data_IF_127808360950
#
_entry.id   IF_127808360950
#
_cell.length_a   1.000
_cell.length_b   1.000
_cell.length_c   1.000
_cell.angle_alpha   90.00
_cell.angle_beta   90.00
_cell.angle_gamma   90.00
#
_symmetry.space_group_name_H-M   'P 1'
#
loop_
_entity.id
_entity.type
_entity.pdbx_description
1 polymer ?
#
# COMPACT_ATOMS: atom_id res chain seq x y z
N UNK A 1 -21.91 1.24 -7.87
CA UNK A 1 -23.73 1.46 -8.08
C UNK A 1 -23.93 2.69 -7.76
N UNK A 2 -24.73 3.66 -8.81
CA UNK A 2 -24.71 5.16 -8.33
C UNK A 2 -25.15 5.34 -6.40
N UNK A 3 -24.40 6.27 -6.40
CA UNK A 3 -24.46 7.02 -5.19
C UNK A 3 -25.41 8.25 -5.12
N UNK A 4 -26.14 8.63 -4.12
CA UNK A 4 -26.90 9.66 -3.87
C UNK A 4 -26.61 11.13 -4.02
N UNK A 5 -27.25 12.10 -4.25
CA UNK A 5 -26.97 13.53 -4.09
C UNK A 5 -25.85 13.85 -2.74
N UNK A 6 -27.01 13.22 -1.92
CA UNK A 6 -26.85 13.60 -0.61
C UNK A 6 -25.30 12.78 -0.17
N UNK A 7 -24.91 11.93 -0.27
CA UNK A 7 -24.28 10.88 -0.18
C UNK A 7 -22.86 11.24 -0.09
N UNK A 8 -22.04 11.00 0.98
CA UNK A 8 -20.41 10.94 0.61
C UNK A 8 -19.81 10.38 -0.32
N UNK A 9 -18.50 10.02 -0.92
CA UNK A 9 -18.29 9.27 -2.11
C UNK A 9 -16.76 8.73 -0.41
N UNK A 10 -17.40 7.39 -0.84
CA UNK A 10 -16.23 6.90 -0.01
C UNK A 10 -15.15 6.44 -0.11
N UNK A 11 -13.94 6.77 -0.39
CA UNK A 11 -12.36 6.81 -0.92
C UNK A 11 -11.48 5.55 0.13
N UNK A 12 -11.48 4.46 -0.25
CA UNK A 12 -10.92 3.46 0.50
C UNK A 12 -9.03 3.81 -0.36
N UNK A 13 -8.15 3.49 0.99
CA UNK A 13 -6.48 3.25 1.05
C UNK A 13 -6.43 1.86 1.64
N UNK A 14 -5.76 0.77 1.01
CA UNK A 14 -5.70 -0.26 1.16
C UNK A 14 -3.82 -0.17 2.04
N UNK A 15 -3.58 -0.94 2.76
CA UNK A 15 -1.92 -1.09 3.45
C UNK A 15 -1.83 -0.31 4.10
N UNK A 16 0.18 -0.79 4.65
CA UNK A 16 0.66 -0.17 5.03
C UNK A 16 1.36 1.19 4.71
N UNK A 17 1.01 2.05 4.98
CA UNK A 17 1.23 3.14 4.45
C UNK A 17 2.67 3.87 4.93
N UNK A 18 3.79 3.90 4.38
CA UNK A 18 5.00 4.94 4.79
C UNK A 18 4.83 6.34 3.54
N UNK A 19 5.70 7.18 4.10
CA UNK A 19 5.76 8.53 3.17
C UNK A 19 5.55 8.30 2.05
N UNK A 20 6.06 7.06 1.11
CA UNK A 20 6.44 6.88 -0.34
C UNK A 20 5.20 6.02 -0.84
N UNK A 21 4.62 5.52 0.56
CA UNK A 21 2.90 4.95 -0.37
C UNK A 21 1.90 6.22 0.56
N UNK A 22 2.30 7.49 0.26
CA UNK A 22 0.98 8.49 0.20
C UNK A 22 0.32 8.46 1.71
N UNK A 23 1.28 8.15 2.74
CA UNK A 23 0.56 8.56 4.26
C UNK A 23 0.23 9.80 4.21
N UNK A 24 1.08 11.13 3.96
CA UNK A 24 1.05 12.46 4.24
C UNK A 24 0.17 12.95 2.95
N UNK A 25 0.10 12.81 1.89
CA UNK A 25 -1.01 12.46 0.65
C UNK A 25 -2.13 12.52 1.41
N UNK A 26 -2.88 10.97 1.77
CA UNK A 26 -3.77 10.91 2.35
C UNK A 26 -4.16 11.62 3.22
N UNK A 27 -3.32 11.98 4.56
CA UNK A 27 -3.66 12.62 5.48
C UNK A 27 -4.26 13.99 4.99
N UNK A 28 -2.87 14.94 4.20
CA UNK A 28 -3.54 16.25 4.10
C UNK A 28 -4.62 16.31 3.39
N UNK A 29 -5.22 15.81 2.26
CA UNK A 29 -6.31 15.74 1.11
C UNK A 29 -7.43 14.99 2.44
N UNK A 30 -7.53 14.45 3.39
CA UNK A 30 -8.69 14.05 4.38
C UNK A 30 -8.89 15.12 5.35
N UNK A 31 -7.53 16.31 5.78
CA UNK A 31 -7.53 16.98 6.35
C UNK A 31 -8.54 18.91 5.65
N UNK A 32 -7.94 18.52 4.29
CA UNK A 32 -8.46 19.80 3.44
C UNK A 32 -10.25 19.35 3.21
N UNK A 33 -10.59 18.08 2.94
CA UNK A 33 -12.01 17.57 3.14
C UNK A 33 -12.70 18.07 4.02
N UNK A 34 -12.37 17.54 5.44
CA UNK A 34 -12.35 18.49 6.57
C UNK A 34 -13.09 20.19 6.49
N UNK A 35 -11.73 20.88 6.08
CA UNK A 35 -11.79 22.04 6.48
C UNK A 35 -12.72 22.78 4.97
N UNK A 36 -13.23 21.72 3.96
CA UNK A 36 -13.58 21.88 3.28
C UNK A 36 -15.48 21.83 3.18
N UNK A 37 -15.59 20.87 3.77
CA UNK A 37 -16.55 20.16 4.17
C UNK A 37 -17.00 19.42 2.90
N UNK A 38 -16.29 18.91 2.31
CA UNK A 38 -16.29 17.83 0.97
C UNK A 38 -17.20 16.96 1.19
N UNK A 39 -18.50 16.69 0.51
CA UNK A 39 -18.60 15.09 0.47
C UNK A 39 -18.01 13.70 0.28
N UNK A 40 -16.42 14.25 0.81
CA UNK A 40 -16.05 12.73 0.90
C UNK A 40 -15.54 12.33 2.62
N UNK A 41 -15.10 10.89 2.49
CA UNK A 41 -14.74 10.05 3.41
C UNK A 41 -13.83 9.62 3.06
N UNK A 42 -12.66 9.34 3.33
CA UNK A 42 -10.88 8.28 3.60
C UNK A 42 -11.26 7.65 4.61
N UNK A 43 -10.73 6.52 4.15
CA UNK A 43 -11.07 4.79 4.81
C UNK A 43 -9.53 4.37 4.85
N UNK A 44 -8.88 4.07 5.86
CA UNK A 44 -7.64 3.42 5.55
C UNK A 44 -7.38 1.68 5.86
N UNK A 45 -7.48 0.91 4.93
CA UNK A 45 -8.17 -0.45 5.62
C UNK A 45 -6.44 -1.03 5.44
N UNK A 46 -5.97 -0.70 6.72
CA UNK A 46 -4.45 -0.34 7.06
C UNK A 46 -4.05 0.08 7.95
N UNK A 47 -2.54 0.82 8.20
CA UNK A 47 -1.92 1.69 9.08
C UNK A 47 -0.93 2.88 8.54
N UNK A 48 -0.91 4.04 9.15
CA UNK A 48 0.24 4.91 8.78
C UNK A 48 1.52 4.16 9.55
N UNK A 49 2.97 4.94 8.92
CA UNK A 49 3.79 4.53 9.74
C UNK A 49 4.09 5.51 10.67
N UNK A 50 3.21 6.35 11.13
CA UNK A 50 2.86 7.12 12.68
C UNK A 50 1.62 7.49 12.46
N UNK A 51 0.85 7.83 13.42
CA UNK A 51 -0.70 8.10 13.91
C UNK A 51 -1.32 9.35 12.98
N UNK A 52 -1.66 8.56 12.34
CA UNK A 52 -2.42 9.66 11.35
C UNK A 52 -3.18 10.63 12.36
N UNK A 53 -4.18 11.53 11.69
CA UNK A 53 -5.26 12.61 11.87
C UNK A 53 -6.33 12.13 11.46
N UNK A 54 -7.32 12.04 12.37
CA UNK A 54 -8.27 11.25 11.93
C UNK A 54 -9.80 11.68 12.21
N UNK A 55 -10.88 11.57 12.48
CA UNK A 55 -11.91 12.65 13.06
C UNK A 55 -11.86 12.30 14.30
N UNK A 56 -12.47 13.94 14.66
CA UNK A 56 -13.17 14.94 13.84
C UNK A 56 -12.26 15.86 13.22
N UNK A 57 -11.02 16.05 13.28
CA UNK A 57 -10.06 16.93 12.26
C UNK A 57 -9.83 16.56 11.08
N UNK A 58 -9.83 15.72 10.86
CA UNK A 58 -9.86 14.97 9.21
C UNK A 58 -10.92 14.24 9.07
N UNK A 59 -11.05 13.90 7.41
CA UNK A 59 -12.36 12.94 7.35
C UNK A 59 -11.59 11.79 6.86
N UNK A 60 -11.05 11.31 8.20
CA UNK A 60 -10.47 9.66 7.99
C UNK A 60 -10.97 8.89 8.95
N UNK A 61 -10.76 7.75 8.72
CA UNK A 61 -10.88 6.26 9.42
C UNK A 61 -9.77 5.55 8.82
N UNK A 62 -9.34 4.98 10.09
CA UNK A 62 -7.72 4.28 10.55
C UNK A 62 -8.37 2.94 10.86
N UNK A 63 -8.43 1.67 9.62
CA UNK A 63 -9.12 0.68 10.50
C UNK A 63 -8.08 -0.58 11.12
N UNK A 64 -6.64 0.07 10.98
CA UNK A 64 -5.59 -0.84 11.59
C UNK A 64 -5.11 -1.60 10.91
N UNK A 65 -3.89 -2.60 11.45
CA UNK A 65 -4.09 -3.64 10.51
C UNK A 65 -4.32 -4.68 10.33
N UNK A 66 -4.62 -5.87 9.55
CA UNK A 66 -5.77 -7.02 9.03
C UNK A 66 -4.63 -7.83 8.60
N UNK A 67 -5.11 -9.22 8.25
CA UNK A 67 -4.44 -10.51 7.79
C UNK A 67 -5.01 -10.03 6.14
N UNK A 68 -3.94 -10.75 5.39
CA UNK A 68 -4.15 -10.20 3.87
C UNK A 68 -5.56 -11.05 2.88
N UNK A 69 -5.72 -12.31 3.83
CA UNK A 69 -6.61 -12.92 3.58
C UNK A 69 -7.88 -12.70 4.34
N UNK A 70 -7.86 -11.75 4.76
CA UNK A 70 -9.14 -10.92 5.25
C UNK A 70 -9.83 -10.07 4.14
N UNK A 71 -8.96 -9.35 3.49
CA UNK A 71 -8.79 -8.18 2.62
C UNK A 71 -10.51 -8.08 1.89
N UNK A 72 -10.56 -9.33 1.65
CA UNK A 72 -11.90 -9.33 0.19
C UNK A 72 -12.91 -9.25 1.09
N UNK A 73 -13.05 -9.55 2.18
CA UNK A 73 -14.39 -9.32 3.32
C UNK A 73 -14.12 -7.90 3.40
N UNK A 74 -13.28 -8.05 4.12
CA UNK A 74 -13.44 -6.29 4.46
C UNK A 74 -13.37 -5.34 3.42
N UNK A 75 -13.29 -5.34 2.17
CA UNK A 75 -13.54 -4.52 1.13
C UNK A 75 -15.08 -4.99 0.88
N UNK A 76 -15.91 -6.02 0.78
CA UNK A 76 -17.28 -6.66 0.96
C UNK A 76 -18.06 -5.84 2.23
N UNK A 77 -17.46 -5.79 3.07
CA UNK A 77 -17.88 -5.08 4.66
C UNK A 77 -17.81 -3.31 4.00
N UNK A 78 -16.70 -2.82 4.21
CA UNK A 78 -16.37 -1.41 3.63
C UNK A 78 -17.45 -1.05 2.98
N UNK A 79 -17.64 -2.39 1.42
CA UNK A 79 -17.90 -0.74 -0.06
C UNK A 79 -17.39 0.22 -0.35
N UNK A 80 -16.13 0.35 -0.40
CA UNK A 80 -15.60 1.67 -1.00
C UNK A 80 -16.57 2.00 -2.38
N UNK A 81 -16.70 3.02 -2.50
CA UNK A 81 -16.69 3.91 -4.08
C UNK A 81 -15.90 3.73 -4.84
N UNK A 82 -14.59 4.06 -4.49
CA UNK A 82 -13.32 3.89 -4.85
C UNK A 82 -12.44 3.82 -4.16
N UNK A 83 -11.42 2.99 -4.48
CA UNK A 83 -9.86 2.62 -4.27
C UNK A 83 -8.58 3.54 -4.48
N UNK A 84 -8.00 3.95 -3.87
CA UNK A 84 -6.75 5.28 -3.96
C UNK A 84 -6.03 4.48 -3.69
N UNK A 85 -4.73 4.98 -4.61
CA UNK A 85 -3.26 4.37 -4.32
C UNK A 85 -2.26 6.37 -4.53
N UNK A 86 -2.51 6.48 -3.14
CA UNK A 86 -1.98 7.91 -3.06
C UNK A 86 0.04 7.86 -3.20
N UNK A 87 0.71 6.97 -3.88
CA UNK A 87 1.72 6.60 -3.87
C UNK A 87 2.89 7.63 -4.45
N UNK A 88 3.81 7.94 -4.08
CA UNK A 88 4.97 8.80 -4.13
C UNK A 88 6.04 8.18 -4.47
N UNK A 89 5.91 7.09 -5.11
CA UNK A 89 7.16 6.25 -5.46
C UNK A 89 6.83 4.96 -6.41
N UNK A 90 7.01 5.17 -7.43
CA UNK A 90 6.99 3.82 -8.32
C UNK A 90 7.17 2.35 -8.14
N UNK A 91 6.21 1.69 -7.67
CA UNK A 91 5.77 0.73 -7.24
C UNK A 91 6.38 -0.27 -8.89
N UNK A 92 6.47 -1.53 -8.94
CA UNK A 92 6.75 -2.45 -9.52
C UNK A 92 6.21 -3.44 -10.00
N UNK A 93 5.15 -3.75 -8.89
CA UNK A 93 3.62 -4.89 -8.77
C UNK A 93 2.48 -3.98 -8.19
N UNK A 94 2.32 -4.15 -7.09
CA UNK A 94 1.49 -3.27 -5.96
C UNK A 94 0.60 -4.29 -5.76
N UNK A 95 0.54 -5.45 -4.71
CA UNK A 95 -0.54 -6.87 -4.91
C UNK A 95 -1.50 -6.28 -4.41
N UNK A 96 -1.79 -4.82 -3.21
CA UNK A 96 -3.17 -4.38 -2.86
C UNK A 96 -4.04 -3.75 -4.08
N UNK A 97 -3.40 -3.36 -5.36
CA UNK A 97 -3.98 -2.88 -6.38
C UNK A 97 -4.37 -4.47 -7.40
N UNK A 98 -3.66 -5.46 -7.20
CA UNK A 98 -5.08 -6.97 -7.80
C UNK A 98 -5.54 -7.42 -6.91
N UNK A 99 -5.59 -6.77 -5.66
CA UNK A 99 -6.85 -7.10 -4.67
C UNK A 99 -7.72 -6.40 -4.98
N UNK A 100 -7.49 -4.81 -5.46
CA UNK A 100 -8.93 -3.93 -5.45
C UNK A 100 -9.33 -3.95 -7.04
N UNK A 101 -8.59 -4.84 -8.35
CA UNK A 101 -8.84 -5.44 -9.30
C UNK A 101 -10.12 -6.59 -9.48
N UNK A 102 -9.38 -7.23 -8.63
CA UNK A 102 -10.28 -9.04 -8.19
C UNK A 102 -11.40 -8.46 -7.50
N UNK A 103 -11.53 -7.38 -6.67
CA UNK A 103 -12.94 -7.01 -5.87
C UNK A 103 -14.29 -6.39 -6.94
N UNK A 104 -13.50 -6.25 -7.77
CA UNK A 104 -14.31 -5.15 -9.04
C UNK A 104 -14.37 -4.13 -8.37
N UNK A 105 -13.59 -3.44 -7.82
CA UNK A 105 -13.26 -1.95 -7.12
C UNK A 105 -13.05 -0.72 -8.24
N UNK A 106 -13.63 0.06 -8.58
CA UNK A 106 -13.35 1.10 -8.96
C UNK A 106 -12.01 1.77 -8.73
N UNK A 107 -11.21 2.04 -9.59
CA UNK A 107 -9.60 2.57 -8.69
C UNK A 107 -9.21 4.08 -9.48
N UNK A 108 -8.26 4.64 -8.35
CA UNK A 108 -7.96 5.77 -8.81
C UNK A 108 -6.28 5.49 -8.59
N UNK A 109 -5.64 5.88 -9.32
CA UNK A 109 -3.56 5.11 -9.04
C UNK A 109 -2.64 6.58 -9.76
N UNK A 110 -1.55 6.52 -8.86
CA UNK A 110 -0.62 7.31 -9.52
C UNK A 110 -0.22 7.39 -10.84
N UNK A 111 -0.01 7.99 -12.05
CA UNK A 111 0.88 8.00 -13.45
C UNK A 111 2.40 7.02 -13.27
N UNK A 112 3.13 6.86 -12.11
CA UNK A 112 4.15 6.15 -11.96
C UNK A 112 4.13 4.44 -11.95
N UNK A 113 5.44 4.09 -11.83
CA UNK A 113 5.60 2.61 -11.52
C UNK A 113 4.83 2.10 -12.33
N UNK A 114 3.90 0.54 -11.75
CA UNK A 114 2.97 -0.62 -13.00
C UNK A 114 1.60 0.48 -12.63
N UNK A 115 1.53 1.16 -12.40
CA UNK A 115 -0.15 1.45 -11.83
C UNK A 115 -0.81 2.01 -13.17
N UNK A 116 -0.06 2.97 -14.00
CA UNK A 116 -0.42 3.34 -15.26
C UNK A 116 -0.98 2.06 -16.54
N UNK A 117 0.50 1.07 -16.09
CA UNK A 117 0.45 0.11 -17.70
C UNK A 117 -0.44 -0.93 -16.97
N UNK A 118 -0.58 -1.64 -15.66
CA UNK A 118 -1.76 -1.66 -15.09
C UNK A 118 -3.68 -1.55 -14.90
N UNK A 119 -3.65 -0.59 -15.54
CA UNK A 119 -4.96 0.10 -15.40
C UNK A 119 -5.42 0.51 -16.88
N UNK A 120 -4.45 0.55 -17.55
CA UNK A 120 -4.98 0.54 -19.03
C UNK A 120 -5.85 -0.05 -19.62
N UNK A 121 -6.65 0.53 -20.23
CA UNK A 121 -7.84 0.04 -21.09
C UNK A 121 -9.09 -0.82 -20.03
N UNK A 122 -8.86 -0.30 -18.35
CA UNK A 122 -9.68 -1.01 -17.40
C UNK A 122 -10.82 0.19 -17.33
N UNK A 123 -12.45 -0.27 -17.00
CA UNK A 123 -13.35 0.35 -16.79
C UNK A 123 -13.05 1.17 -15.41
N UNK A 124 -13.64 1.76 -14.84
CA UNK A 124 -14.06 2.80 -13.68
C UNK A 124 -12.72 2.98 -13.19
N UNK A 125 -11.58 3.00 -13.88
CA UNK A 125 -10.12 3.63 -13.66
C UNK A 125 -9.89 4.86 -13.42
N UNK A 126 -9.38 5.75 -13.19
CA UNK A 126 -8.55 6.76 -13.21
C UNK A 126 -6.86 6.65 -12.94
N UNK A 127 -5.97 7.32 -13.91
CA UNK A 127 -4.55 7.57 -13.70
C UNK A 127 -4.49 8.76 -13.70
N UNK A 128 -3.72 9.59 -12.48
CA UNK A 128 -3.62 11.33 -12.21
C UNK A 128 -2.32 11.37 -12.21
N UNK A 129 -1.98 12.49 -12.08
CA UNK A 129 -0.18 13.08 -11.44
C UNK A 129 -0.22 12.66 -10.18
N UNK A 130 1.16 11.68 -9.89
CA UNK A 130 1.24 11.22 -8.30
C UNK A 130 1.85 12.82 -7.70
N UNK A 131 2.48 13.83 -8.22
CA UNK A 131 2.56 15.01 -8.02
C UNK A 131 1.58 16.06 -7.19
N UNK A 132 0.24 15.34 -7.33
CA UNK A 132 -1.08 16.53 -6.91
C UNK A 132 -1.07 16.76 -5.54
N UNK A 133 -1.17 17.96 -5.41
CA UNK A 133 -1.47 18.57 -4.08
C UNK A 133 -3.04 17.94 -3.40
N UNK A 134 -2.76 18.61 -1.99
CA UNK A 134 -3.95 18.08 -1.30
C UNK A 134 -5.61 18.56 -1.60
N UNK A 135 -5.05 20.07 -2.56
CA UNK A 135 -6.58 20.90 -2.53
C UNK A 135 -7.17 20.03 -4.37
N UNK A 136 -6.12 19.56 -5.06
CA UNK A 136 -5.63 18.60 -6.23
C UNK A 136 -6.84 17.98 -6.21
N UNK A 137 -5.85 16.72 -5.54
CA UNK A 137 -6.76 15.75 -4.99
C UNK A 137 -8.51 15.87 -4.59
N UNK A 138 -8.76 16.68 -3.78
CA UNK A 138 -9.83 17.12 -3.41
C UNK A 138 -10.68 17.29 -4.44
N UNK A 139 -10.27 18.36 -5.20
CA UNK A 139 -11.11 18.61 -6.85
C UNK A 139 -11.29 17.50 -7.76
N UNK A 140 -10.54 17.08 -7.97
CA UNK A 140 -10.63 15.54 -8.54
C UNK A 140 -11.74 14.67 -8.11
N UNK A 141 -11.62 13.93 -6.69
CA UNK A 141 -12.64 13.24 -6.12
C UNK A 141 -13.99 13.75 -6.43
N UNK A 142 -14.00 15.24 -5.64
CA UNK A 142 -14.98 16.02 -5.99
C UNK A 142 -16.20 16.24 -7.51
N UNK A 143 -14.84 15.77 -8.14
CA UNK A 143 -15.33 15.89 -9.73
C UNK A 143 -15.86 15.15 -9.97
N UNK A 144 -15.11 13.74 -9.90
CA UNK A 144 -15.47 12.42 -10.12
C UNK A 144 -16.50 11.96 -9.62
N UNK A 145 -17.07 11.93 -8.25
CA UNK A 145 -18.14 12.47 -7.63
C UNK A 145 -19.16 12.30 -8.37
N UNK A 146 -19.26 13.63 -8.85
CA UNK A 146 -20.25 14.49 -9.25
C UNK A 146 -20.70 13.45 -10.89
N UNK A 147 -19.47 13.77 -11.89
CA UNK A 147 -19.70 13.11 -13.18
C UNK A 147 -19.72 11.45 -12.94
N UNK A 148 -19.44 10.53 -12.26
CA UNK A 148 -19.12 9.39 -12.49
C UNK A 148 -19.94 8.74 -11.91
N UNK A 149 -20.12 9.20 -10.17
CA UNK A 149 -20.63 8.13 -9.19
C UNK A 149 -22.18 8.11 -8.94
N UNK A 150 -22.61 10.01 -8.76
CA UNK A 150 -23.96 10.30 -8.98
C UNK A 150 -24.61 10.45 -10.64
N UNK A 151 -23.56 10.93 -11.45
CA UNK A 151 -24.60 10.56 -12.74
C UNK A 151 -24.58 8.99 -13.22
N UNK A 152 -23.76 8.27 -12.49
CA UNK A 152 -23.68 6.98 -13.31
C UNK A 152 -23.09 6.59 -14.64
N UNK A 153 -22.13 7.64 -14.99
CA UNK A 153 -21.50 7.46 -16.15
C UNK A 153 -20.30 7.01 -16.08
N UNK A 154 -19.62 6.03 -17.04
CA UNK A 154 -18.68 5.34 -16.88
C UNK A 154 -17.81 6.34 -17.18
N UNK A 155 -16.73 6.30 -16.76
CA UNK A 155 -15.01 7.63 -17.22
C UNK A 155 -14.71 7.22 -18.64
N UNK A 156 -14.02 7.64 -19.36
CA UNK A 156 -13.23 6.87 -20.25
C UNK A 156 -12.26 6.10 -19.85
N UNK A 157 -11.78 5.26 -20.96
CA UNK A 157 -10.45 4.15 -20.18
C UNK A 157 -9.22 5.06 -20.05
N UNK A 158 -8.67 4.45 -19.09
CA UNK A 158 -7.17 4.60 -19.07
C UNK A 158 -6.42 4.78 -20.35
N UNK A 159 -5.55 5.46 -21.03
CA UNK A 159 -4.44 5.48 -21.68
C UNK A 159 -3.23 5.47 -21.98
N UNK A 160 -2.17 4.55 -21.67
CA UNK A 160 -0.73 5.45 -21.53
C UNK A 160 -0.43 6.38 -23.23
N UNK A 161 0.02 7.01 -23.05
CA UNK A 161 0.27 7.96 -23.91
C UNK A 161 1.52 7.65 -24.77
N UNK A 162 2.15 6.29 -24.59
CA UNK A 162 3.44 5.63 -25.56
C UNK A 162 2.85 4.30 -25.95
N UNK A 163 1.23 4.13 -26.14
CA UNK A 163 0.87 3.25 -26.32
C UNK A 163 0.92 2.93 -27.79
N UNK A 164 1.77 3.62 -28.62
CA UNK A 164 2.18 3.53 -30.09
C UNK A 164 3.11 2.56 -30.21
N UNK A 165 3.45 2.10 -29.54
CA UNK A 165 4.67 1.19 -30.07
C UNK A 165 3.98 -0.51 -29.84
N UNK A 166 3.68 -0.94 -29.10
CA UNK A 166 2.80 -2.00 -28.56
C UNK A 166 1.24 -2.21 -28.95
N UNK A 167 1.04 -3.62 -29.58
CA UNK A 167 -0.11 -4.10 -30.35
C UNK A 167 -0.98 -4.02 -29.58
N UNK A 168 -2.42 -3.43 -29.48
CA UNK A 168 -3.60 -3.86 -28.88
C UNK A 168 -3.88 -5.52 -28.67
N UNK A 169 -3.33 -5.71 -27.33
CA UNK A 169 -4.26 -7.02 -26.87
C UNK A 169 -4.81 -6.81 -25.73
N UNK A 170 -6.05 -7.57 -26.11
CA UNK A 170 -7.11 -7.85 -24.83
C UNK A 170 -6.37 -8.01 -23.10
N UNK A 171 -6.39 -6.89 -22.64
CA UNK A 171 -6.11 -6.65 -21.42
C UNK A 171 -6.10 -8.11 -20.20
N UNK A 172 -7.67 -8.78 -20.22
CA UNK A 172 -7.66 -10.25 -19.28
C UNK A 172 -6.81 -10.97 -19.69
N UNK A 173 -5.96 -11.00 -20.70
CA UNK A 173 -5.18 -12.17 -21.31
C UNK A 173 -4.29 -11.83 -20.90
N UNK A 174 -3.19 -10.41 -20.58
CA UNK A 174 -2.07 -10.20 -20.23
C UNK A 174 -1.45 -10.64 -19.17
N UNK A 175 -2.01 -10.86 -18.15
CA UNK A 175 -1.63 -10.99 -16.74
C UNK A 175 -1.31 -12.03 -16.11
N UNK A 176 -1.67 -13.41 -17.19
CA UNK A 176 -1.87 -15.23 -16.79
C UNK A 176 0.30 -15.08 -16.88
N UNK A 177 0.33 -15.08 -15.26
CA UNK A 177 2.23 -15.18 -14.91
C UNK A 177 2.52 -16.25 -15.18
N UNK A 178 2.00 -17.44 -15.51
CA UNK A 178 2.49 -18.53 -16.29
C UNK A 178 2.88 -18.33 -17.65
N UNK A 179 1.89 -17.64 -18.57
CA UNK A 179 1.76 -17.76 -19.86
C UNK A 179 2.86 -16.86 -20.33
N UNK A 180 2.89 -15.50 -19.85
CA UNK A 180 3.82 -14.05 -20.45
C UNK A 180 4.93 -14.14 -19.43
N UNK A 181 5.38 -14.92 -18.52
CA UNK A 181 6.87 -15.02 -17.48
C UNK A 181 7.39 -16.32 -18.18
N UNK A 182 6.78 -17.66 -18.55
CA UNK A 182 7.21 -18.50 -18.27
C UNK A 182 7.55 -18.91 -19.51
N UNK A 183 6.86 -18.70 -20.66
CA UNK A 183 6.83 -19.15 -21.95
C UNK A 183 8.13 -19.71 -22.76
N UNK A 184 9.19 -18.35 -22.19
CA UNK A 184 10.20 -18.11 -23.07
C UNK A 184 11.40 -18.84 -21.96
N UNK A 185 11.07 -19.25 -20.58
CA UNK A 185 12.14 -19.83 -19.68
C UNK A 185 12.54 -20.88 -19.96
N UNK A 186 13.43 -21.51 -20.09
CA UNK A 186 13.58 -23.45 -20.56
C UNK A 186 12.84 -23.78 -18.49
N UNK A 187 12.01 -24.91 -18.20
CA UNK A 187 11.61 -25.14 -17.28
C UNK A 187 12.98 -25.45 -16.43
N UNK A 188 13.45 -25.02 -14.94
CA UNK A 188 14.82 -25.55 -14.57
C UNK A 188 14.29 -27.01 -14.45
N UNK A 189 16.19 -27.31 -14.46
CA UNK A 189 16.21 -28.30 -14.69
C UNK A 189 15.51 -29.16 -13.19
N UNK A 190 15.10 -30.65 -13.40
CA UNK A 190 13.94 -31.21 -12.53
C UNK A 190 14.60 -30.89 -11.21
N UNK A 191 14.12 -30.33 -10.55
CA UNK A 191 15.07 -30.07 -8.80
C UNK A 191 14.68 -31.67 -8.09
N UNK A 192 16.23 -31.67 -8.09
CA UNK A 192 16.83 -33.00 -7.24
C UNK A 192 15.46 -33.01 -6.11
N UNK A 193 14.97 -35.03 -6.46
CA UNK A 193 13.75 -34.99 -4.99
C UNK A 193 14.60 -34.65 -3.64
N UNK A 194 15.34 -34.51 -3.51
CA UNK A 194 16.13 -34.08 -1.82
C UNK A 194 17.05 -33.32 -2.39
N UNK A 195 17.32 -32.04 -1.71
CA UNK A 195 18.54 -31.56 -1.15
C UNK A 195 19.73 -32.25 -0.36
N UNK A 196 20.94 -32.35 -1.10
CA UNK A 196 21.74 -33.05 -0.25
C UNK A 196 21.68 -32.22 0.82
N UNK A 197 22.21 -32.89 2.36
CA UNK A 197 22.46 -32.56 3.48
C UNK A 197 23.29 -31.46 3.55
N UNK A 198 24.65 -31.52 2.48
CA UNK A 198 25.74 -30.91 2.49
C UNK A 198 25.47 -29.70 1.63
N UNK A 199 24.39 -29.37 0.66
CA UNK A 199 24.09 -27.81 0.67
C UNK A 199 23.09 -27.29 1.36
N UNK A 200 22.42 -28.15 2.30
CA UNK A 200 21.38 -27.67 3.11
C UNK A 200 22.18 -26.83 4.56
N UNK A 201 23.57 -27.59 4.70
CA UNK A 201 24.71 -27.84 5.93
C UNK A 201 25.58 -25.81 5.34
N UNK A 202 26.02 -26.31 4.27
CA UNK A 202 26.51 -24.80 3.24
C UNK A 202 25.67 -23.54 2.74
N UNK A 203 24.25 -23.84 2.92
CA UNK A 203 22.98 -22.60 2.76
C UNK A 203 22.40 -22.39 3.65
N UNK A 204 22.00 -22.77 4.77
CA UNK A 204 21.41 -22.57 5.79
C UNK A 204 21.84 -21.47 6.76
N UNK A 205 21.84 -20.82 7.49
CA UNK A 205 22.49 -19.89 8.15
C UNK A 205 22.71 -20.11 9.47
N UNK A 206 23.93 -20.69 9.36
CA UNK A 206 24.25 -21.14 10.86
C UNK A 206 24.08 -19.95 12.37
N UNK A 207 23.50 -20.18 13.03
CA UNK A 207 23.02 -19.46 13.92
C UNK A 207 23.97 -20.41 15.11
N UNK A 208 24.60 -19.28 15.29
CA UNK A 208 25.59 -20.08 16.64
C UNK A 208 24.52 -19.51 18.03
N UNK A 209 25.06 -20.33 18.91
CA UNK A 209 24.36 -19.69 20.58
C UNK A 209 24.44 -18.69 20.95
N UNK A 210 25.71 -18.04 20.40
CA UNK A 210 26.49 -16.88 20.85
C UNK A 210 25.60 -15.90 20.12
N UNK A 211 24.65 -15.70 18.85
CA UNK A 211 23.83 -14.90 17.78
C UNK A 211 22.65 -14.78 18.56
N UNK A 212 21.92 -16.13 19.15
CA UNK A 212 20.54 -16.26 19.57
C UNK A 212 20.85 -15.72 21.43
N UNK A 213 21.79 -15.64 22.24
CA UNK A 213 22.05 -14.87 23.39
C UNK A 213 21.90 -13.43 23.18
N UNK A 214 22.98 -13.16 22.03
CA UNK A 214 22.72 -11.54 21.80
C UNK A 214 21.36 -11.20 21.35
N UNK A 215 20.81 -11.74 20.20
CA UNK A 215 19.53 -11.46 19.86
C UNK A 215 18.29 -11.38 20.99
N UNK A 216 18.29 -12.16 22.00
CA UNK A 216 17.31 -12.27 23.08
C UNK A 216 17.77 -10.79 24.36
N UNK A 217 19.29 -10.71 24.60
CA UNK A 217 19.80 -9.73 25.09
C UNK A 217 19.46 -8.39 24.54
N UNK A 218 19.43 -8.22 22.93
CA UNK A 218 18.77 -6.81 22.18
C UNK A 218 17.08 -6.75 22.46
N UNK A 219 16.37 -7.79 22.12
CA UNK A 219 15.06 -8.05 22.83
C UNK A 219 14.81 -7.88 23.80
N UNK A 220 15.15 -8.16 24.82
CA UNK A 220 15.11 -7.41 26.49
C UNK A 220 15.59 -6.43 26.83
N UNK A 221 16.60 -5.62 26.31
CA UNK A 221 16.63 -4.13 26.03
C UNK A 221 15.69 -3.60 25.61
N UNK A 222 15.42 -3.71 24.35
CA UNK A 222 14.36 -2.84 23.77
C UNK A 222 13.22 -2.91 24.54
N UNK A 223 12.90 -4.53 25.06
CA UNK A 223 11.38 -4.48 26.09
C UNK A 223 11.43 -3.35 27.79
N UNK A 224 12.98 -3.52 27.78
CA UNK A 224 12.96 -2.62 28.90
C UNK A 224 13.43 -0.82 28.91
N UNK A 225 13.31 -0.83 27.80
CA UNK A 225 13.65 0.29 26.99
C UNK A 225 12.19 1.05 27.10
N UNK A 226 10.57 0.13 26.75
CA UNK A 226 9.39 0.51 26.64
C UNK A 226 8.91 0.69 27.80
N UNK A 227 9.27 0.41 29.17
CA UNK A 227 8.66 0.62 30.22
C UNK A 227 8.68 1.84 30.80
N UNK A 228 7.36 2.14 31.31
CA UNK A 228 7.50 3.51 31.48
C UNK A 228 8.38 4.47 32.74
N UNK A 229 9.03 3.10 33.88
CA UNK A 229 9.29 3.60 34.98
C UNK A 229 11.17 4.23 34.17
N UNK A 230 11.57 3.22 33.17
CA UNK A 230 13.05 3.24 32.49
C UNK A 230 13.03 4.01 31.43
N UNK A 231 12.33 4.82 30.90
CA UNK A 231 11.95 5.73 30.16
C UNK A 231 12.87 6.95 30.12
N UNK A 232 12.78 7.35 31.57
CA UNK A 232 13.87 8.51 32.33
C UNK A 232 14.99 8.22 32.40
N UNK A 233 15.82 7.22 33.08
CA UNK A 233 16.69 6.70 32.85
C UNK A 233 17.63 5.76 31.58
N UNK A 234 16.95 5.59 30.80
CA UNK A 234 17.35 5.48 29.09
C UNK A 234 17.66 6.78 28.41
N UNK A 235 17.00 7.68 28.87
CA UNK A 235 17.41 9.14 28.38
C UNK A 235 18.36 9.87 28.96
N UNK A 236 19.09 9.48 30.35
CA UNK A 236 20.33 10.17 30.81
C UNK A 236 21.14 9.47 30.38
N UNK A 237 21.22 8.48 29.45
CA UNK A 237 22.13 7.11 29.18
C UNK A 237 23.29 8.50 27.83
N UNK A 238 24.20 9.00 27.62
CA UNK A 238 24.77 9.49 26.97
C UNK A 238 24.91 8.90 25.32
N UNK A 239 24.40 9.17 24.42
CA UNK A 239 24.20 8.84 22.87
C UNK A 239 25.19 8.05 22.28
N UNK A 240 26.90 7.81 23.01
CA UNK A 240 28.03 7.18 22.19
C UNK A 240 27.69 6.03 23.28
N UNK A 241 27.32 6.17 24.39
CA UNK A 241 27.30 4.63 25.03
C UNK A 241 25.98 3.54 24.30
N UNK A 242 25.09 4.36 24.29
CA UNK A 242 24.05 3.63 23.36
C UNK A 242 24.63 3.07 22.27
N UNK A 243 25.30 3.57 21.34
CA UNK A 243 25.98 3.48 20.38
C UNK A 243 27.04 2.05 20.41
N UNK A 244 27.40 2.39 20.76
CA UNK A 244 29.01 0.94 21.28
C UNK A 244 28.04 -0.42 21.90
N UNK A 245 27.29 -0.39 22.94
CA UNK A 245 26.36 -1.47 23.28
C UNK A 245 25.12 -1.52 22.04
N UNK A 246 24.90 -0.64 21.29
CA UNK A 246 24.29 -1.29 20.11
C UNK A 246 24.88 -2.36 18.95
N UNK A 247 26.41 -1.88 18.77
CA UNK A 247 27.16 -2.03 17.90
C UNK A 247 27.74 -3.39 18.11
N UNK A 248 28.07 -3.36 19.68
CA UNK A 248 28.53 -4.86 20.25
C UNK A 248 27.77 -5.65 20.36
N UNK A 249 26.02 -6.02 20.38
CA UNK A 249 25.32 -6.37 20.10
C UNK A 249 24.72 -7.04 18.94
N UNK A 250 25.75 -6.16 17.80
CA UNK A 250 25.58 -6.50 15.94
C UNK A 250 26.67 -7.51 15.70
N UNK A 251 27.34 -7.04 16.31
CA UNK A 251 28.62 -7.95 15.95
C UNK A 251 28.61 -9.12 16.83
#
# INVERSE_FOLDING_TARGET
APIAQTDRLKVAVIGALSTIKGADVLEATALQAARTNAPLDFHLLGYGYRSLVTQPKARLTVHGAYAEADLPELLAWLKPDVIWFPAQWPETYSYTLSAAIQAGCAVVAPDIGAFAERLEGRAWSWVEPWDQTAPEWLAFFTRIRKEHFIANLAPALPSTRDAASHGSSNFEAKWAYGSDYLTDIAPPPAAPDHLSLEFLQAHLPTQTAIQETRSSALQMLVWLRSLPLLRGVARAIPRHWQTKVKNWLRA
#
